data_IF_132938272080
#
_entry.id   IF_132938272080
#
_cell.length_a   1.000
_cell.length_b   1.000
_cell.length_c   1.000
_cell.angle_alpha   90.00
_cell.angle_beta   90.00
_cell.angle_gamma   90.00
#
_symmetry.space_group_name_H-M   'P 1'
#
loop_
_entity.id
_entity.type
_entity.pdbx_description
1 polymer ?
#
# COMPACT_ATOMS: atom_id res chain seq x y z
N UNK A 1 2.33 16.17 26.08
CA UNK A 1 1.76 17.29 25.48
C UNK A 1 2.42 17.10 24.40
N UNK A 2 1.60 17.88 22.92
CA UNK A 2 2.53 17.72 22.02
C UNK A 2 4.16 18.37 22.02
N UNK A 3 4.34 19.29 22.59
CA UNK A 3 5.93 20.04 23.16
C UNK A 3 6.90 18.59 23.45
N UNK A 4 6.19 17.41 23.96
CA UNK A 4 7.44 16.54 24.49
C UNK A 4 7.63 15.18 23.27
N UNK A 5 6.51 15.30 22.41
CA UNK A 5 6.82 14.37 21.41
C UNK A 5 8.01 14.37 20.67
N UNK A 6 8.57 13.12 20.14
CA UNK A 6 10.23 13.40 18.99
C UNK A 6 9.46 14.34 17.95
N UNK A 7 10.31 15.44 17.55
CA UNK A 7 9.91 16.11 16.17
C UNK A 7 10.04 15.35 14.81
N UNK A 8 9.52 14.24 14.58
CA UNK A 8 9.65 13.23 13.49
C UNK A 8 8.87 14.04 12.09
N UNK A 9 7.81 15.01 12.56
CA UNK A 9 7.03 15.71 11.58
C UNK A 9 8.06 15.86 10.05
N UNK A 10 7.46 15.60 9.12
CA UNK A 10 8.52 16.26 7.87
C UNK A 10 8.36 14.81 7.09
N UNK A 11 8.87 14.94 6.01
CA UNK A 11 8.90 14.31 4.47
C UNK A 11 10.01 13.38 4.56
N UNK A 12 9.96 11.96 4.21
CA UNK A 12 11.10 11.07 4.35
C UNK A 12 10.97 9.68 3.08
N UNK A 13 11.97 9.65 2.91
CA UNK A 13 12.34 8.22 1.85
C UNK A 13 12.71 6.88 2.22
N UNK A 14 12.20 6.19 1.77
CA UNK A 14 12.94 4.33 2.36
C UNK A 14 14.17 4.42 1.33
N UNK A 15 15.53 3.72 2.33
CA UNK A 15 16.75 3.72 1.94
C UNK A 15 16.99 2.43 1.82
N UNK A 16 18.62 2.09 1.87
CA UNK A 16 18.72 0.67 2.15
C UNK A 16 17.99 -0.03 0.64
N UNK A 17 17.86 0.12 -0.53
CA UNK A 17 17.19 -0.44 -1.27
C UNK A 17 17.65 -2.32 -1.51
N UNK A 18 18.75 -1.87 -1.42
CA UNK A 18 19.46 -3.35 -2.02
C UNK A 18 18.99 -4.45 -0.86
N UNK A 19 18.95 -4.04 0.42
CA UNK A 19 18.67 -4.72 1.73
C UNK A 19 17.31 -5.47 1.73
N UNK A 20 16.33 -4.67 1.27
CA UNK A 20 15.09 -4.77 1.59
C UNK A 20 14.30 -5.94 0.55
N UNK A 21 14.20 -7.16 1.13
CA UNK A 21 13.99 -8.34 0.46
C UNK A 21 12.33 -8.18 0.15
N UNK A 22 11.27 -7.23 0.50
CA UNK A 22 10.26 -7.32 0.24
C UNK A 22 10.07 -6.48 -1.41
N UNK A 23 11.04 -6.13 -1.89
CA UNK A 23 11.71 -5.35 -3.28
C UNK A 23 11.03 -6.62 -4.17
N UNK A 24 11.09 -7.76 -3.98
CA UNK A 24 11.07 -9.19 -5.04
C UNK A 24 12.15 -9.29 -5.70
N UNK A 25 12.74 -8.42 -6.25
CA UNK A 25 14.29 -8.51 -7.28
C UNK A 25 15.32 -8.80 -6.59
N UNK A 26 15.23 -8.71 -4.94
CA UNK A 26 16.40 -8.88 -4.29
C UNK A 26 16.79 -9.96 -3.89
N UNK A 27 15.90 -10.74 -4.24
CA UNK A 27 16.14 -12.46 -3.42
C UNK A 27 15.60 -13.18 -4.67
N UNK A 28 15.88 -14.84 -4.65
CA UNK A 28 15.55 -15.36 -5.46
C UNK A 28 14.55 -16.32 -5.31
N UNK A 29 13.65 -16.56 -5.61
CA UNK A 29 12.02 -16.88 -5.87
C UNK A 29 12.00 -17.85 -4.91
N UNK A 30 12.98 -18.89 -5.46
CA UNK A 30 13.06 -20.28 -4.21
C UNK A 30 13.44 -19.66 -3.18
N UNK A 31 14.21 -18.96 -2.64
CA UNK A 31 14.55 -18.35 -1.25
C UNK A 31 13.19 -18.30 -0.78
N UNK A 32 12.42 -17.02 -1.15
CA UNK A 32 11.39 -17.11 -0.63
C UNK A 32 10.13 -17.84 -0.68
N UNK A 33 10.05 -18.85 -1.56
CA UNK A 33 9.18 -20.05 -1.71
C UNK A 33 9.62 -20.45 -0.06
N UNK A 34 10.39 -20.92 -0.42
CA UNK A 34 10.72 -22.05 1.46
C UNK A 34 10.50 -21.15 2.74
N UNK A 35 9.88 -19.86 2.68
CA UNK A 35 9.90 -19.30 3.99
C UNK A 35 8.15 -19.38 3.77
N UNK A 36 7.60 -19.92 3.07
CA UNK A 36 6.06 -20.29 3.00
C UNK A 36 5.79 -21.46 3.52
N UNK A 37 4.53 -21.94 4.01
CA UNK A 37 3.68 -23.01 4.11
C UNK A 37 3.50 -23.44 2.86
N UNK A 38 3.27 -24.80 3.15
CA UNK A 38 2.65 -25.18 1.94
C UNK A 38 1.51 -24.90 0.80
N UNK A 39 0.83 -24.25 1.47
CA UNK A 39 -0.83 -23.68 0.55
C UNK A 39 0.14 -22.29 0.53
N UNK A 40 0.60 -21.68 0.90
CA UNK A 40 1.18 -20.27 0.32
C UNK A 40 2.11 -20.27 -0.81
N UNK A 41 2.76 -21.53 -0.62
CA UNK A 41 4.36 -21.68 -1.31
C UNK A 41 3.43 -22.32 -2.89
N UNK A 42 2.57 -23.12 -3.15
CA UNK A 42 1.36 -23.16 -3.98
C UNK A 42 0.85 -22.26 -4.81
N UNK A 43 0.28 -21.24 -4.10
CA UNK A 43 -0.58 -19.87 -4.39
C UNK A 43 0.65 -18.61 -5.07
N UNK A 44 1.77 -18.63 -4.11
CA UNK A 44 2.82 -18.27 -4.84
C UNK A 44 3.53 -18.70 -6.10
N UNK A 45 3.69 -19.94 -6.12
CA UNK A 45 4.02 -20.10 -7.53
C UNK A 45 2.90 -20.40 -8.77
N UNK A 46 1.74 -20.43 -8.52
CA UNK A 46 0.71 -20.29 -9.74
C UNK A 46 0.94 -18.96 -9.75
N UNK A 47 0.99 -17.89 -9.25
CA UNK A 47 1.32 -16.33 -9.07
C UNK A 47 2.51 -16.01 -10.27
N UNK A 48 2.90 -16.45 -10.29
CA UNK A 48 4.79 -16.63 -11.15
C UNK A 48 4.32 -17.44 -12.13
N UNK A 49 3.88 -18.60 -12.06
CA UNK A 49 3.85 -18.95 -13.26
C UNK A 49 2.69 -17.90 -14.38
N UNK A 50 1.42 -17.82 -13.58
CA UNK A 50 0.74 -16.96 -14.13
C UNK A 50 1.45 -15.51 -15.05
N UNK A 51 2.33 -14.73 -13.98
CA UNK A 51 3.46 -13.89 -14.30
C UNK A 51 3.96 -14.14 -15.65
N UNK A 52 4.86 -15.34 -15.61
CA UNK A 52 6.29 -15.62 -16.27
C UNK A 52 6.03 -16.72 -17.73
N UNK A 53 5.29 -17.25 -17.45
CA UNK A 53 4.78 -18.40 -18.53
C UNK A 53 3.44 -17.53 -18.96
N UNK A 54 2.54 -17.47 -18.45
CA UNK A 54 0.95 -17.35 -19.39
C UNK A 54 1.02 -15.99 -19.83
N UNK A 55 1.43 -15.16 -19.15
CA UNK A 55 1.63 -12.99 -19.45
C UNK A 55 0.68 -12.94 -19.17
N UNK A 56 -0.64 -13.43 -18.00
CA UNK A 56 -1.46 -12.90 -17.35
C UNK A 56 -1.63 -12.16 -16.24
N UNK A 57 -0.71 -11.16 -15.94
CA UNK A 57 -0.43 -11.11 -14.50
C UNK A 57 -1.48 -10.27 -14.15
N UNK A 58 -2.06 -10.73 -12.81
CA UNK A 58 -3.13 -9.99 -12.20
C UNK A 58 -2.90 -8.87 -11.15
N UNK A 59 -2.35 -8.10 -11.94
CA UNK A 59 -1.15 -7.03 -10.79
C UNK A 59 -2.98 -6.02 -9.94
N UNK A 60 -3.21 -6.08 -9.12
CA UNK A 60 -3.97 -5.33 -7.95
C UNK A 60 -3.82 -3.54 -8.47
N UNK A 61 -3.24 -3.65 -8.80
CA UNK A 61 -3.03 -2.01 -8.85
C UNK A 61 -3.44 -1.61 -10.41
N UNK A 62 -3.24 -2.73 -11.16
CA UNK A 62 -3.37 -2.12 -12.30
C UNK A 62 -5.53 -2.54 -12.72
N UNK A 63 -6.06 -3.29 -11.64
CA UNK A 63 -7.42 -2.79 -11.69
C UNK A 63 -8.22 -1.84 -10.84
N UNK A 64 -7.12 -1.22 -10.07
CA UNK A 64 -7.40 -0.18 -8.82
C UNK A 64 -8.21 -1.52 -7.78
N UNK A 65 -7.46 -2.57 -7.31
CA UNK A 65 -7.63 -3.67 -6.32
C UNK A 65 -7.51 -2.48 -5.30
N UNK A 66 -8.03 -2.64 -4.25
CA UNK A 66 -7.35 -2.33 -2.62
C UNK A 66 -6.12 -3.14 -2.84
N UNK A 67 -5.38 -2.40 -2.00
CA UNK A 67 -3.77 -2.71 -2.76
C UNK A 67 -3.40 -3.68 -0.85
N UNK A 68 -3.99 -3.48 0.10
CA UNK A 68 -3.46 -4.40 1.74
C UNK A 68 -2.52 -3.67 2.03
N UNK A 69 -2.11 -3.97 3.41
CA UNK A 69 -1.32 -4.12 4.45
C UNK A 69 0.01 -3.55 4.19
N UNK A 70 0.30 -5.07 3.37
CA UNK A 70 1.73 -5.67 3.13
C UNK A 70 2.40 -4.92 2.26
N UNK A 71 1.68 -4.28 1.01
CA UNK A 71 2.16 -2.89 0.02
C UNK A 71 2.56 -2.04 0.66
N UNK A 72 2.67 -1.50 1.47
CA UNK A 72 3.17 -0.34 2.83
C UNK A 72 4.89 -0.80 2.20
N UNK A 73 5.20 -1.90 1.87
CA UNK A 73 6.74 -2.23 2.21
C UNK A 73 7.00 -2.92 0.92
N UNK A 74 6.45 -2.89 -0.36
CA UNK A 74 6.92 -2.97 -1.65
C UNK A 74 7.72 -1.57 -2.19
N UNK A 75 8.50 -2.10 -3.48
CA UNK A 75 9.34 -1.14 -3.70
C UNK A 75 8.46 0.21 -4.39
N UNK A 76 7.32 -0.02 -5.22
CA UNK A 76 6.81 0.34 -6.02
C UNK A 76 5.71 1.36 -5.79
N UNK A 77 5.36 0.86 -4.52
CA UNK A 77 4.08 1.25 -3.68
C UNK A 77 4.41 2.47 -3.70
N UNK A 78 5.05 3.37 -2.59
CA UNK A 78 5.41 4.64 -2.17
C UNK A 78 6.58 4.95 -2.48
N UNK A 79 6.41 6.49 -2.03
CA UNK A 79 7.28 7.65 -2.64
C UNK A 79 7.93 8.25 -1.62
N UNK A 80 7.44 9.82 -1.60
CA UNK A 80 7.71 10.10 -0.12
C UNK A 80 6.57 10.09 0.99
N UNK A 81 7.00 10.06 2.22
CA UNK A 81 6.26 9.71 3.21
C UNK A 81 5.82 11.16 4.01
N UNK A 82 5.40 11.71 3.95
CA UNK A 82 4.73 12.55 4.80
C UNK A 82 4.08 12.21 6.27
N UNK A 83 5.04 12.23 7.57
CA UNK A 83 4.70 11.80 8.86
C UNK A 83 4.19 13.68 9.22
N UNK A 84 3.27 12.71 10.15
CA UNK A 84 2.40 14.06 11.02
C UNK A 84 2.28 13.51 12.45
N UNK A 85 3.03 13.99 13.51
CA UNK A 85 2.76 13.31 14.89
C UNK A 85 2.47 14.17 15.79
N UNK A 86 0.75 13.70 17.17
CA UNK A 86 -0.14 14.20 17.73
C UNK A 86 0.17 13.31 18.87
N UNK A 87 -0.41 14.22 19.77
CA UNK A 87 -0.52 12.97 21.51
C UNK A 87 -1.13 11.71 21.22
N UNK A 88 -2.02 11.81 20.19
CA UNK A 88 -3.42 10.73 20.17
C UNK A 88 -2.70 9.92 18.83
N UNK A 89 -1.81 10.19 17.92
CA UNK A 89 -2.08 9.51 16.79
C UNK A 89 -0.82 10.13 16.14
N UNK A 90 0.55 8.75 15.61
CA UNK A 90 1.03 9.03 14.28
C UNK A 90 0.81 8.88 13.24
N UNK A 91 0.23 10.01 11.78
CA UNK A 91 -0.15 9.72 10.80
C UNK A 91 0.92 9.50 9.66
N UNK A 92 0.91 8.52 8.82
CA UNK A 92 1.67 8.54 7.32
C UNK A 92 0.78 8.34 6.29
N UNK A 93 1.42 9.09 5.39
CA UNK A 93 0.49 9.70 4.16
C UNK A 93 1.65 9.39 2.90
N UNK A 94 1.82 8.34 2.05
CA UNK A 94 2.29 8.06 0.87
C UNK A 94 1.41 7.43 -0.23
N UNK A 95 1.95 6.64 -1.16
CA UNK A 95 1.00 6.55 -2.60
C UNK A 95 2.08 6.94 -3.80
N UNK A 96 1.77 5.89 -4.53
CA UNK A 96 2.06 5.71 -6.22
C UNK A 96 1.22 5.79 -6.85
N UNK A 97 0.19 3.89 -6.73
CA UNK A 97 -0.97 3.88 -7.36
C UNK A 97 -1.77 4.38 -7.00
N UNK A 98 -2.20 4.13 -5.71
CA UNK A 98 -3.22 4.83 -4.68
C UNK A 98 -3.01 5.59 -3.69
N UNK A 99 -3.60 6.06 -2.76
CA UNK A 99 -3.73 6.70 -1.68
C UNK A 99 -3.38 6.00 -0.08
N UNK A 100 -2.12 5.81 0.65
CA UNK A 100 -1.81 4.98 1.67
C UNK A 100 -1.93 5.99 2.54
N UNK A 101 -3.42 5.81 4.06
CA UNK A 101 -3.51 6.54 5.05
C UNK A 101 -2.87 5.65 5.60
N UNK A 102 -1.90 5.19 6.33
CA UNK A 102 -1.86 5.12 7.85
C UNK A 102 -1.95 5.74 9.18
N UNK A 103 -2.49 5.15 9.91
CA UNK A 103 -2.61 5.50 11.33
C UNK A 103 -1.96 4.57 12.13
N UNK A 104 -1.19 5.72 13.58
CA UNK A 104 -1.01 4.41 14.63
C UNK A 104 -1.59 4.53 15.78
N UNK A 105 -2.55 4.73 16.24
CA UNK A 105 -3.69 5.68 17.85
C UNK A 105 -2.89 5.15 18.70
N UNK A 106 -1.79 6.41 19.51
CA UNK A 106 -2.03 6.33 20.60
C UNK A 106 -2.25 5.93 21.97
N UNK A 107 -1.96 4.77 22.36
CA UNK A 107 -2.61 4.23 23.95
C UNK A 107 -3.42 3.87 23.55
N UNK A 108 -4.15 3.36 22.37
CA UNK A 108 -4.90 2.50 22.58
C UNK A 108 -5.23 0.85 22.15
N UNK A 109 -6.32 0.69 21.87
CA UNK A 109 -6.56 -0.67 22.04
C UNK A 109 -7.30 -1.06 20.65
N UNK A 110 -6.88 -2.34 20.17
CA UNK A 110 -7.74 -2.91 19.01
C UNK A 110 -9.02 -2.85 19.26
N UNK A 111 -9.81 -2.33 18.59
CA UNK A 111 -11.87 -2.61 19.05
C UNK A 111 -11.92 -3.22 17.25
N UNK A 112 -11.34 -3.04 16.53
CA UNK A 112 -12.32 -3.25 14.93
C UNK A 112 -12.24 -5.15 15.05
N UNK A 113 -13.74 -5.43 14.68
CA UNK A 113 -13.74 -6.55 14.89
C UNK A 113 -13.89 -7.44 13.44
N UNK A 114 -13.89 -6.83 12.59
CA UNK A 114 -13.42 -7.22 11.73
C UNK A 114 -12.75 -6.75 10.60
N UNK A 115 -11.92 -7.50 9.74
CA UNK A 115 -10.53 -7.41 8.89
C UNK A 115 -10.45 -5.99 8.24
N UNK A 116 -9.43 -5.47 8.09
CA UNK A 116 -9.65 -4.11 7.47
C UNK A 116 -8.02 -4.26 6.27
N UNK A 117 -8.17 -3.65 5.56
CA UNK A 117 -7.78 -3.95 3.55
C UNK A 117 -5.79 -3.15 4.64
N UNK A 118 -5.93 -2.17 5.63
CA UNK A 118 -4.70 -1.95 6.15
C UNK A 118 -4.42 -2.31 7.52
N UNK A 119 -5.73 -2.78 8.10
CA UNK A 119 -5.83 -2.98 9.49
C UNK A 119 -6.21 -1.96 10.32
N UNK A 120 -5.79 -2.43 11.74
CA UNK A 120 -5.96 -1.55 12.77
C UNK A 120 -4.39 -1.43 13.44
N UNK A 121 -3.64 -0.15 13.31
CA UNK A 121 -2.24 -0.10 14.34
C UNK A 121 -2.66 0.59 15.25
N UNK A 122 -2.29 -0.11 16.77
CA UNK A 122 -2.01 0.80 17.51
C UNK A 122 -0.68 1.29 18.32
N UNK A 123 -0.37 1.73 18.77
CA UNK A 123 1.35 2.03 19.53
C UNK A 123 1.22 2.47 20.78
N UNK A 124 2.50 2.88 20.96
CA UNK A 124 3.00 3.63 22.18
C UNK A 124 4.47 4.26 22.14
N UNK A 125 4.78 5.22 23.07
CA UNK A 125 6.00 5.44 23.17
C UNK A 125 6.88 4.90 23.88
N UNK A 126 7.89 4.71 24.05
CA UNK A 126 9.30 4.10 24.62
C UNK A 126 10.33 5.32 24.64
N UNK A 127 10.46 6.47 25.71
CA UNK A 127 11.30 7.57 24.82
C UNK A 127 11.14 8.12 23.50
N UNK A 128 12.27 8.20 22.82
CA UNK A 128 12.19 8.17 21.25
C UNK A 128 11.20 7.29 20.24
N UNK A 129 11.37 5.98 21.22
CA UNK A 129 11.02 5.09 19.97
C UNK A 129 9.34 4.67 20.22
N UNK A 130 8.44 4.93 18.68
CA UNK A 130 7.61 3.98 18.59
C UNK A 130 7.46 2.86 18.57
N UNK A 131 6.21 2.05 19.34
CA UNK A 131 6.44 0.59 19.20
C UNK A 131 4.79 0.60 18.37
N UNK A 132 5.06 0.50 17.07
CA UNK A 132 3.29 -0.18 16.64
C UNK A 132 3.28 -1.59 16.20
N UNK A 133 1.84 -2.03 16.85
CA UNK A 133 1.03 -2.86 16.47
C UNK A 133 0.33 -2.79 15.53
N UNK A 134 0.03 -3.41 14.16
CA UNK A 134 -1.31 -3.92 13.04
C UNK A 134 -1.25 -5.04 13.64
N UNK A 135 -2.84 -5.53 13.30
CA UNK A 135 -3.46 -6.45 13.27
C UNK A 135 -5.10 -5.97 12.64
N UNK A 136 -5.80 -7.19 12.56
CA UNK A 136 -6.92 -7.18 12.03
C UNK A 136 -6.73 -6.91 10.39
N UNK A 137 -6.26 -7.25 9.42
CA UNK A 137 -5.88 -6.62 8.06
C UNK A 137 -6.47 -8.05 7.18
N UNK A 138 -7.15 -7.47 6.21
CA UNK A 138 -7.76 -8.30 5.36
C UNK A 138 -6.69 -9.04 4.54
N UNK A 139 -6.71 -10.42 4.53
CA UNK A 139 -6.08 -11.49 3.85
C UNK A 139 -5.52 -10.52 1.96
N UNK A 140 -4.19 -10.84 1.46
CA UNK A 140 -4.30 -9.93 0.68
C UNK A 140 -2.79 -10.67 -0.30
N UNK A 141 -2.57 -9.97 -1.13
CA UNK A 141 -1.33 -10.19 -2.00
C UNK A 141 -0.14 -9.28 -1.23
N UNK A 142 1.11 -9.64 -1.44
CA UNK A 142 2.09 -8.77 -0.84
C UNK A 142 2.34 -7.25 -1.55
N UNK A 143 2.37 -7.78 -3.46
CA UNK A 143 3.06 -7.10 -4.00
C UNK A 143 2.91 -7.89 -5.50
N UNK A 144 2.95 -7.27 -6.62
CA UNK A 144 3.53 -7.63 -7.88
C UNK A 144 3.83 -9.01 -7.74
N UNK A 145 3.75 -10.36 -8.36
CA UNK A 145 4.36 -11.48 -8.08
C UNK A 145 5.32 -12.08 -6.85
N UNK A 146 4.13 -11.77 -5.45
CA UNK A 146 4.81 -11.76 -4.30
C UNK A 146 3.46 -12.91 -3.89
N UNK A 147 4.17 -13.56 -2.43
CA UNK A 147 3.23 -14.20 -1.71
C UNK A 147 2.23 -13.20 -1.19
N UNK A 148 1.24 -14.35 -1.04
CA UNK A 148 -0.43 -13.75 -0.60
C UNK A 148 -0.01 -13.57 0.96
N UNK A 149 -0.59 -13.20 1.95
CA UNK A 149 -0.70 -13.05 3.57
C UNK A 149 -2.09 -13.64 4.03
N UNK A 150 -2.64 -14.11 4.99
CA UNK A 150 -4.12 -14.55 5.73
C UNK A 150 -4.26 -13.19 6.24
N UNK A 151 -5.34 -13.61 7.12
CA UNK A 151 -5.93 -13.04 8.12
C UNK A 151 -5.28 -12.75 9.37
N UNK A 152 -4.46 -13.39 9.61
CA UNK A 152 -3.52 -13.88 10.87
C UNK A 152 -2.75 -13.09 10.98
N UNK A 153 -2.07 -12.35 9.51
CA UNK A 153 -0.85 -11.39 9.94
C UNK A 153 -0.79 -10.37 10.63
N UNK A 154 -0.04 -10.58 11.74
CA UNK A 154 0.48 -8.67 12.31
C UNK A 154 1.54 -8.19 12.61
N UNK A 155 1.49 -7.05 12.45
CA UNK A 155 2.84 -6.95 12.12
C UNK A 155 3.43 -6.14 13.58
N UNK A 156 4.58 -5.86 13.88
CA UNK A 156 5.70 -4.80 15.09
C UNK A 156 6.18 -4.69 14.36
N UNK A 157 6.03 -2.79 14.28
CA UNK A 157 7.30 -2.10 13.19
C UNK A 157 7.74 -1.36 14.50
N UNK A 158 9.17 -1.01 14.84
CA UNK A 158 9.92 -0.49 15.99
C UNK A 158 10.52 0.85 15.25
N UNK A 159 10.00 1.97 15.46
CA UNK A 159 10.39 3.55 14.75
C UNK A 159 11.38 3.80 15.70
N UNK A 160 12.91 4.01 15.45
CA UNK A 160 13.43 4.73 16.19
C UNK A 160 14.33 5.71 15.61
N UNK A 161 14.95 6.92 15.77
CA UNK A 161 15.49 7.37 15.51
C UNK A 161 17.00 7.08 15.00
N UNK A 162 17.49 7.50 13.32
CA UNK A 162 18.34 7.05 12.88
C UNK A 162 19.73 7.18 13.86
N UNK A 163 20.93 6.29 13.46
CA UNK A 163 21.63 6.31 14.16
C UNK A 163 22.71 8.07 14.19
N UNK A 164 22.61 8.51 12.84
CA UNK A 164 22.96 9.80 12.56
C UNK A 164 22.08 10.70 12.60
N UNK A 165 20.66 10.49 13.56
CA UNK A 165 19.98 11.75 13.63
C UNK A 165 19.22 12.21 12.99
N UNK A 166 19.24 12.11 11.53
CA UNK A 166 18.67 12.97 10.21
C UNK A 166 17.64 11.91 9.51
N UNK A 167 17.04 10.82 10.18
CA UNK A 167 15.82 10.08 9.86
C UNK A 167 15.60 8.94 11.03
N UNK A 168 14.76 7.82 10.20
CA UNK A 168 14.21 7.01 11.46
C UNK A 168 14.66 5.32 10.98
N UNK A 169 14.85 4.50 11.77
CA UNK A 169 14.89 3.42 11.48
C UNK A 169 13.55 2.48 11.84
N UNK A 170 13.43 1.52 10.90
CA UNK A 170 11.74 1.34 11.10
C UNK A 170 12.14 -0.37 10.54
N UNK A 171 12.16 -0.92 12.23
CA UNK A 171 12.43 -2.53 12.33
C UNK A 171 11.06 -3.03 12.09
N UNK A 172 10.98 -4.38 11.24
CA UNK A 172 9.35 -4.56 11.06
C UNK A 172 9.49 -6.02 10.71
N UNK A 173 8.76 -6.63 12.02
CA UNK A 173 8.00 -8.24 12.14
C UNK A 173 7.03 -8.73 12.10
N UNK A 174 7.01 -9.46 10.99
CA UNK A 174 5.74 -9.89 10.29
C UNK A 174 5.35 -11.13 11.07
N UNK A 175 4.35 -11.49 11.45
CA UNK A 175 3.74 -12.56 12.42
C UNK A 175 2.67 -13.30 11.60
N UNK A 176 2.50 -14.18 10.54
CA UNK A 176 1.62 -14.92 9.88
C UNK A 176 1.89 -16.34 10.31
N UNK A 177 0.91 -17.12 11.30
CA UNK A 177 1.31 -18.90 11.19
C UNK A 177 0.23 -19.58 9.66
N UNK A 178 0.18 -18.53 9.12
CA UNK A 178 -0.81 -19.33 8.01
C UNK A 178 0.12 -19.29 6.92
N UNK A 179 0.41 -18.25 6.66
CA UNK A 179 1.34 -18.43 5.24
C UNK A 179 2.99 -18.42 5.52
N UNK A 180 3.62 -18.07 6.71
CA UNK A 180 4.80 -17.72 7.08
C UNK A 180 5.33 -19.13 7.45
N UNK A 181 6.21 -19.85 7.58
CA UNK A 181 6.91 -21.04 8.82
C UNK A 181 7.73 -20.65 9.71
N UNK A 182 8.24 -19.05 9.73
CA UNK A 182 8.69 -18.06 11.18
C UNK A 182 8.05 -16.87 10.80
N UNK A 183 8.44 -15.85 12.04
CA UNK A 183 8.20 -14.56 11.31
C UNK A 183 9.53 -14.34 10.14
N UNK A 184 8.75 -12.82 9.50
CA UNK A 184 9.69 -12.28 8.59
C UNK A 184 10.21 -11.09 9.40
N UNK A 185 10.96 -10.30 8.75
CA UNK A 185 11.70 -9.34 9.56
C UNK A 185 12.66 -8.26 8.41
N UNK A 186 12.31 -7.05 8.46
CA UNK A 186 13.31 -5.93 7.38
C UNK A 186 13.70 -4.93 8.76
N UNK A 187 14.46 -4.28 8.21
CA UNK A 187 14.78 -2.78 8.59
C UNK A 187 15.06 -2.42 7.66
N UNK A 188 14.32 -0.78 7.47
CA UNK A 188 13.98 -0.26 6.30
C UNK A 188 14.24 1.48 7.04
N UNK A 189 15.64 1.91 6.70
CA UNK A 189 16.01 3.58 6.87
C UNK A 189 15.31 4.41 6.19
N UNK A 190 14.74 5.23 6.90
CA UNK A 190 13.54 6.31 6.09
C UNK A 190 14.59 7.47 6.22
N UNK A 191 14.95 7.89 4.87
CA UNK A 191 15.50 9.29 4.99
C UNK A 191 15.27 10.80 5.04
N UNK A 192 15.36 11.55 5.52
CA UNK A 192 14.44 12.87 5.93
C UNK A 192 15.32 13.67 4.53
N UNK A 193 14.08 14.01 3.96
CA UNK A 193 14.58 15.10 2.46
C UNK A 193 13.83 16.52 3.58
N UNK A 194 12.28 16.94 3.79
CA UNK A 194 12.07 17.61 4.02
C UNK A 194 11.34 18.23 5.53
N UNK A 195 11.51 18.96 6.09
CA UNK A 195 10.68 19.64 6.89
C UNK A 195 9.62 19.84 6.86
N UNK A 196 8.41 19.93 7.89
CA UNK A 196 6.61 19.67 7.90
C UNK A 196 6.65 21.25 7.22
N UNK A 197 7.30 22.35 7.19
CA UNK A 197 7.23 23.57 6.80
C UNK A 197 7.87 23.64 5.43
N UNK A 198 8.49 22.92 4.67
CA UNK A 198 8.50 23.19 3.13
C UNK A 198 7.55 23.80 2.50
N UNK A 199 7.62 24.68 1.66
CA UNK A 199 6.44 25.29 0.84
C UNK A 199 6.70 24.65 -0.47
N UNK A 200 7.43 23.69 -0.79
CA UNK A 200 7.09 23.31 -2.32
C UNK A 200 7.01 21.32 -2.22
N UNK A 201 7.24 21.13 -0.59
CA UNK A 201 6.23 19.40 -0.65
C UNK A 201 5.46 19.64 -0.67
N UNK A 202 4.76 18.68 -1.23
CA UNK A 202 3.03 18.56 -1.39
C UNK A 202 2.86 16.88 -1.83
N UNK A 203 1.59 16.48 -0.66
CA UNK A 203 1.22 14.90 -1.44
C UNK A 203 -0.03 15.06 -2.55
N UNK A 204 0.23 14.71 -3.45
CA UNK A 204 -1.10 15.17 -4.71
C UNK A 204 -1.94 13.86 -4.28
N UNK A 205 -3.19 14.12 -4.69
CA UNK A 205 -4.00 12.74 -4.82
C UNK A 205 -3.91 11.82 -5.98
N UNK A 206 -3.77 10.94 -5.70
CA UNK A 206 -3.79 9.69 -6.88
C UNK A 206 -5.52 9.02 -6.91
N UNK A 207 -5.72 9.52 -8.14
CA UNK A 207 -7.20 8.85 -8.82
C UNK A 207 -6.93 7.94 -9.81
N UNK A 208 -6.87 6.55 -9.30
CA UNK A 208 -6.13 5.34 -9.75
C UNK A 208 -7.23 4.99 -10.95
N UNK A 209 -8.28 5.25 -10.75
CA UNK A 209 -9.38 4.93 -12.16
C UNK A 209 -9.01 6.31 -13.51
N UNK A 210 -8.30 6.84 -13.22
CA UNK A 210 -7.97 8.42 -14.38
C UNK A 210 -6.27 7.87 -14.70
N UNK A 211 -5.48 6.97 -14.08
CA UNK A 211 -4.14 6.55 -14.66
C UNK A 211 -4.25 5.14 -15.10
N UNK A 212 -5.35 4.26 -14.80
CA UNK A 212 -5.74 2.88 -15.03
C UNK A 212 -7.03 2.85 -15.55
N UNK A 213 -6.72 2.44 -16.80
CA UNK A 213 -8.24 2.00 -17.95
C UNK A 213 -8.64 0.61 -18.08
N UNK A 214 -7.37 0.09 -17.25
CA UNK A 214 -6.90 -1.76 -17.56
C UNK A 214 -8.40 -2.45 -16.79
N UNK A 215 -8.84 -3.34 -17.37
CA UNK A 215 -9.82 -3.88 -17.20
C UNK A 215 -9.50 -5.75 -17.45
N UNK A 216 -10.54 -6.83 -17.20
CA UNK A 216 -10.88 -7.91 -17.71
C UNK A 216 -11.21 -8.16 -18.94
N UNK A 217 -9.95 -8.15 -20.42
CA UNK A 217 -10.19 -8.50 -21.24
C UNK A 217 -11.52 -10.24 -21.41
N UNK A 218 -12.09 -10.28 -22.47
CA UNK A 218 -12.93 -11.24 -22.72
C UNK A 218 -12.28 -13.25 -22.57
N UNK A 219 -10.87 -12.83 -22.38
CA UNK A 219 -10.19 -13.46 -22.38
C UNK A 219 -9.36 -14.22 -21.09
N UNK A 220 -9.81 -13.30 -20.26
CA UNK A 220 -9.28 -12.78 -18.76
C UNK A 220 -7.93 -12.37 -18.60
N UNK A 221 -7.21 -11.94 -19.43
CA UNK A 221 -6.08 -11.23 -19.50
C UNK A 221 -6.58 -9.21 -19.34
N UNK A 222 -5.10 -8.93 -18.30
CA UNK A 222 -5.27 -7.48 -18.32
C UNK A 222 -5.35 -6.91 -19.63
N UNK A 223 -6.15 -5.59 -20.24
CA UNK A 223 -6.84 -5.37 -21.42
C UNK A 223 -6.54 -3.77 -20.99
N UNK A 224 -5.60 -2.70 -21.24
CA UNK A 224 -5.82 -1.38 -21.27
C UNK A 224 -7.12 -1.06 -22.51
N UNK A 225 -8.15 -0.05 -21.96
CA UNK A 225 -9.18 0.56 -22.80
C UNK A 225 -8.73 1.54 -23.43
N UNK A 226 -8.92 1.90 -24.40
CA UNK A 226 -8.58 3.20 -25.69
C UNK A 226 -9.74 4.03 -25.39
N UNK A 227 -10.10 5.09 -26.02
CA UNK A 227 -10.95 5.99 -26.24
C UNK A 227 -11.94 5.62 -26.84
N UNK A 228 -12.13 4.45 -27.99
CA UNK A 228 -12.39 3.78 -28.73
C UNK A 228 -13.11 2.77 -28.73
N UNK A 229 -12.73 1.83 -27.20
CA UNK A 229 -13.34 0.79 -26.74
C UNK A 229 -14.47 1.16 -25.99
N UNK A 230 -15.43 0.20 -26.33
CA UNK A 230 -16.63 -0.29 -25.16
C UNK A 230 -16.37 -0.18 -23.81
N UNK A 231 -16.73 0.55 -22.67
CA UNK A 231 -16.55 0.79 -21.40
C UNK A 231 -15.29 1.23 -21.00
N UNK A 232 -14.84 2.14 -22.08
CA UNK A 232 -14.05 3.26 -21.52
C UNK A 232 -14.75 4.50 -21.49
N UNK A 233 -14.22 5.01 -20.09
CA UNK A 233 -14.61 5.98 -19.21
C UNK A 233 -13.50 6.77 -19.24
N UNK A 234 -13.98 8.46 -19.59
CA UNK A 234 -13.07 9.93 -19.79
C UNK A 234 -13.80 9.99 -18.31
N UNK A 235 -13.22 9.93 -17.07
CA UNK A 235 -12.77 10.88 -15.59
C UNK A 235 -12.43 12.22 -15.73
N UNK A 236 -12.18 12.75 -16.82
CA UNK A 236 -11.70 13.90 -17.17
C UNK A 236 -13.22 14.94 -17.92
N UNK A 237 -14.11 14.36 -18.19
CA UNK A 237 -14.99 14.61 -18.96
C UNK A 237 -16.21 14.69 -18.17
N UNK A 238 -17.39 14.25 -18.42
CA UNK A 238 -19.01 14.30 -17.63
C UNK A 238 -19.25 13.24 -18.01
N UNK A 239 -18.52 11.90 -17.34
CA UNK A 239 -19.39 10.66 -17.65
C UNK A 239 -20.71 10.31 -17.20
N UNK A 240 -20.80 11.01 -16.08
CA UNK A 240 -22.54 10.64 -15.73
C UNK A 240 -23.26 11.46 -16.58
N UNK A 241 -22.85 12.55 -17.09
CA UNK A 241 -24.04 13.30 -18.03
C UNK A 241 -23.82 12.39 -19.70
N UNK A 242 -23.09 11.95 -20.11
CA UNK A 242 -22.45 10.89 -21.59
C UNK A 242 -23.79 9.71 -20.81
N UNK A 243 -23.83 9.14 -19.65
CA UNK A 243 -24.56 7.96 -19.46
C UNK A 243 -26.11 8.85 -19.35
N UNK A 244 -26.31 9.84 -18.80
CA UNK A 244 -27.86 10.90 -18.95
C UNK A 244 -28.30 10.77 -20.70
N UNK A 245 -27.61 11.84 -21.06
CA UNK A 245 -27.76 11.59 -22.80
C UNK A 245 -27.93 10.12 -23.50
N UNK A 246 -27.48 9.12 -23.21
CA UNK A 246 -27.38 7.65 -23.38
C UNK A 246 -28.47 7.02 -23.28
N UNK A 247 -28.68 7.26 -22.03
CA UNK A 247 -29.95 6.59 -21.37
C UNK A 247 -31.14 7.30 -20.85
N UNK A 248 -30.93 7.91 -20.20
CA UNK A 248 -32.28 9.39 -19.79
C UNK A 248 -32.83 10.13 -20.38
N UNK A 249 -31.90 10.49 -21.30
CA UNK A 249 -32.18 11.93 -21.79
C UNK A 249 -32.70 11.89 -23.40
N UNK A 250 -32.87 10.76 -23.78
CA UNK A 250 -33.62 10.48 -24.97
C UNK A 250 -34.57 11.13 -25.69
N UNK A 251 -34.86 11.51 -26.63
CA UNK A 251 -35.76 12.57 -27.22
C UNK A 251 -36.29 13.97 -26.37
N UNK A 252 -35.51 14.65 -25.08
CA UNK A 252 -35.41 15.91 -24.70
C UNK A 252 -34.59 16.88 -25.62
N UNK A 253 -35.70 18.03 -25.55
CA UNK A 253 -35.22 19.36 -26.19
C UNK A 253 -33.94 19.91 -25.12
N UNK A 254 -33.08 19.44 -25.65
CA UNK A 254 -32.49 20.66 -25.03
C UNK A 254 -32.44 22.14 -25.50
N UNK A 255 -32.03 22.92 -24.03
CA UNK A 255 -32.57 24.56 -24.44
C UNK A 255 -31.72 24.75 -25.42
N UNK A 256 -32.18 26.11 -26.16
CA UNK A 256 -30.73 26.67 -27.26
C UNK A 256 -30.15 26.98 -26.16
N UNK A 257 -28.52 27.22 -26.78
CA UNK A 257 -27.80 28.08 -26.14
C UNK A 257 -27.43 29.32 -26.92
#
# INVERSE_FOLDING_TARGET
TAQTLPKWEGWYTRGAREEQWTYGRNLQTSTMLSLLTPEYQQRMTQMDYHEAVSNAPQWMAAFCYPEGFMRWWAEFSINEIEVIVTPHQVQLLSGVADNFLRKVLIGRRHVQKVPQWYGETIGFWDGNTLVAWTANVIPWTMSHSMFEYSDKLQVIEVFTPSRDGNGITVDATFYDPEAFIRPLHIVTPWIRRNGPDDPEARYTFIECRVQSTIVNGPDGRPTQLIPTDEGFIDYFGRPWAENWEKRFEKGWQHPEH
#
